data_IF_362967179174
#
_entry.id   IF_362967179174
#
_cell.length_a   1.000
_cell.length_b   1.000
_cell.length_c   1.000
_cell.angle_alpha   90.00
_cell.angle_beta   90.00
_cell.angle_gamma   90.00
#
_symmetry.space_group_name_H-M   'P 1'
#
loop_
_entity.id
_entity.type
_entity.pdbx_description
1 polymer ?
#
# COMPACT_ATOMS: atom_id res chain seq x y z
N UNK A 1 19.68 6.60 15.69
CA UNK A 1 18.70 6.93 15.27
C UNK A 1 17.55 7.11 16.78
N UNK A 2 17.78 5.97 17.33
CA UNK A 2 16.65 6.12 18.92
C UNK A 2 17.14 7.34 19.51
N UNK A 3 18.18 7.76 19.63
CA UNK A 3 19.05 8.33 20.62
C UNK A 3 18.72 9.88 20.24
N UNK A 4 18.08 10.54 19.29
CA UNK A 4 17.60 11.51 19.07
C UNK A 4 16.41 11.61 18.82
N UNK A 5 15.20 11.02 19.22
CA UNK A 5 14.15 10.64 19.34
C UNK A 5 13.40 10.58 17.57
N UNK A 6 14.68 9.81 16.72
CA UNK A 6 13.84 9.59 15.85
C UNK A 6 12.97 8.49 15.43
N UNK A 7 12.26 8.57 14.12
CA UNK A 7 11.69 7.18 13.95
C UNK A 7 11.39 7.65 12.18
N UNK A 8 11.19 6.18 11.29
CA UNK A 8 11.17 6.23 10.04
C UNK A 8 9.93 5.79 10.41
N UNK A 9 8.92 7.02 9.30
CA UNK A 9 7.73 7.07 8.28
C UNK A 9 7.51 6.43 7.50
N UNK A 10 6.70 5.82 6.59
CA UNK A 10 6.01 5.77 5.09
C UNK A 10 5.38 7.25 5.15
N UNK A 11 5.97 7.60 4.22
CA UNK A 11 5.08 9.07 3.58
C UNK A 11 4.12 8.46 2.07
N UNK A 12 4.76 7.94 1.06
CA UNK A 12 4.26 7.68 0.37
C UNK A 12 4.43 5.53 -0.12
N UNK A 13 3.18 5.05 -0.56
CA UNK A 13 4.12 4.18 -1.15
C UNK A 13 2.94 3.46 -2.42
N UNK A 14 3.68 2.88 -3.76
CA UNK A 14 3.23 2.92 -5.15
C UNK A 14 3.27 1.17 -5.12
N UNK A 15 2.44 0.24 -5.79
CA UNK A 15 2.67 -1.02 -5.71
C UNK A 15 1.57 -1.40 -6.80
N UNK A 16 2.29 -2.05 -8.00
CA UNK A 16 1.95 -2.37 -9.55
C UNK A 16 2.19 -3.58 -9.80
N UNK A 17 0.93 -4.51 -9.54
CA UNK A 17 0.74 -5.75 -9.53
C UNK A 17 0.77 -6.31 -11.47
N UNK A 18 1.34 -6.96 -11.35
CA UNK A 18 1.14 -7.29 -13.47
C UNK A 18 0.51 -8.98 -13.41
N UNK A 19 0.66 -9.94 -12.30
CA UNK A 19 0.65 -10.98 -12.17
C UNK A 19 0.30 -11.19 -10.81
N UNK A 20 -0.81 -12.26 -9.72
CA UNK A 20 -0.96 -12.85 -8.76
C UNK A 20 -0.50 -14.04 -8.79
N UNK A 21 0.66 -14.60 -8.22
CA UNK A 21 0.53 -16.07 -7.82
C UNK A 21 -0.80 -16.35 -7.34
N UNK A 22 -0.63 -18.37 -7.64
CA UNK A 22 -1.06 -19.20 -7.63
C UNK A 22 -1.21 -19.80 -6.08
N UNK A 23 -2.13 -20.98 -5.79
CA UNK A 23 -1.55 -21.52 -4.64
C UNK A 23 -0.39 -22.81 -5.46
N UNK A 24 0.52 -22.90 -4.67
CA UNK A 24 1.63 -23.72 -4.45
C UNK A 24 3.00 -22.74 -5.67
N UNK A 25 2.63 -21.70 -6.18
CA UNK A 25 4.02 -20.97 -6.75
C UNK A 25 5.04 -20.21 -5.69
N UNK A 26 6.04 -20.59 -6.20
CA UNK A 26 7.18 -20.15 -5.37
C UNK A 26 7.30 -18.87 -5.64
N UNK A 27 7.90 -17.48 -5.15
CA UNK A 27 7.95 -16.53 -5.42
C UNK A 27 9.41 -15.97 -5.05
N UNK A 28 9.86 -15.05 -5.15
CA UNK A 28 11.08 -14.78 -5.03
C UNK A 28 11.01 -12.94 -4.72
N UNK A 29 11.67 -12.60 -3.90
CA UNK A 29 11.05 -11.39 -3.46
C UNK A 29 12.19 -10.27 -3.25
N UNK A 30 12.85 -9.67 -3.73
CA UNK A 30 14.15 -8.61 -4.00
C UNK A 30 13.89 -7.45 -3.89
N UNK A 31 14.46 -7.24 -2.12
CA UNK A 31 13.82 -5.89 -1.71
C UNK A 31 15.50 -4.83 -1.55
N UNK A 32 15.31 -3.41 -1.88
CA UNK A 32 16.81 -2.60 -1.82
C UNK A 32 16.41 -1.32 -1.25
N UNK A 33 17.13 -0.26 -0.55
CA UNK A 33 17.05 0.80 -0.15
C UNK A 33 18.04 1.43 -1.03
N UNK A 34 17.38 3.03 -1.70
CA UNK A 34 18.00 3.89 -2.34
C UNK A 34 17.87 5.14 -1.74
N UNK A 35 18.89 5.98 -1.92
CA UNK A 35 18.72 7.54 -1.44
C UNK A 35 17.51 7.75 -2.28
N UNK A 36 16.62 8.95 -1.57
CA UNK A 36 15.74 9.67 -2.04
C UNK A 36 15.85 10.73 -1.41
N UNK A 37 16.35 12.01 -2.69
CA UNK A 37 16.77 13.08 -1.79
C UNK A 37 17.35 13.05 -1.20
N UNK A 38 17.97 14.73 -0.24
CA UNK A 38 18.80 14.51 0.92
C UNK A 38 18.19 13.98 1.97
N UNK A 39 16.70 14.01 2.48
CA UNK A 39 16.38 13.63 3.59
C UNK A 39 15.07 12.47 3.44
N UNK A 40 15.23 11.87 2.39
CA UNK A 40 14.11 10.42 1.95
C UNK A 40 15.34 9.23 2.41
N UNK A 41 14.39 7.99 1.69
CA UNK A 41 15.13 7.00 1.66
C UNK A 41 13.84 6.46 0.96
N UNK A 42 14.45 5.41 -0.31
CA UNK A 42 13.48 4.79 -1.32
C UNK A 42 13.57 3.55 -0.71
N UNK A 43 12.62 2.78 -0.81
CA UNK A 43 12.65 1.26 -0.77
C UNK A 43 11.85 0.57 -1.56
N UNK A 44 12.47 -0.69 -2.56
CA UNK A 44 12.09 -0.67 -3.51
C UNK A 44 11.53 -2.24 -3.41
N UNK A 45 11.36 -2.91 -3.94
CA UNK A 45 10.65 -4.73 -4.26
C UNK A 45 9.93 -4.91 -5.29
N UNK A 46 10.93 -6.36 -5.73
CA UNK A 46 10.92 -6.86 -6.99
C UNK A 46 10.68 -7.85 -6.56
N UNK A 47 8.86 -8.45 -6.78
CA UNK A 47 8.59 -9.89 -6.87
C UNK A 47 8.99 -10.40 -8.04
N UNK A 48 9.11 -11.61 -8.09
CA UNK A 48 9.27 -12.60 -9.36
C UNK A 48 8.85 -13.76 -8.95
N UNK A 49 8.07 -15.01 -10.33
CA UNK A 49 8.06 -16.17 -9.97
C UNK A 49 9.10 -17.09 -9.90
N UNK A 50 9.28 -17.55 -9.00
CA UNK A 50 10.76 -18.72 -9.02
C UNK A 50 10.79 -19.30 -9.79
N UNK A 51 9.92 -20.11 -11.07
CA UNK A 51 10.32 -20.51 -12.13
C UNK A 51 10.63 -20.12 -13.47
N UNK A 52 10.15 -19.14 -13.92
CA UNK A 52 9.74 -18.12 -14.59
C UNK A 52 10.73 -17.21 -15.00
N UNK A 53 10.96 -16.69 -13.47
CA UNK A 53 11.43 -15.06 -13.50
C UNK A 53 10.74 -14.35 -14.01
N UNK A 54 9.39 -14.16 -14.20
CA UNK A 54 8.50 -13.21 -14.82
C UNK A 54 8.55 -12.36 -13.69
N UNK A 55 8.37 -11.00 -13.74
CA UNK A 55 7.68 -9.57 -12.70
C UNK A 55 6.41 -10.31 -12.41
N UNK A 56 6.15 -10.27 -11.33
CA UNK A 56 4.40 -10.27 -11.16
C UNK A 56 4.53 -8.95 -10.32
N UNK A 57 4.56 -7.81 -9.62
CA UNK A 57 4.66 -6.96 -8.96
C UNK A 57 6.19 -6.35 -8.75
N UNK A 58 6.05 -4.89 -8.48
CA UNK A 58 6.62 -4.29 -8.34
C UNK A 58 6.39 -3.13 -7.33
N UNK A 59 7.04 -2.72 -6.69
CA UNK A 59 6.60 -1.48 -5.57
C UNK A 59 7.73 -0.80 -4.90
N UNK A 60 7.15 0.52 -4.77
CA UNK A 60 7.94 1.43 -4.30
C UNK A 60 7.55 2.13 -3.28
N UNK A 61 8.50 2.47 -1.75
CA UNK A 61 7.88 3.42 -0.95
C UNK A 61 8.44 4.41 -0.40
N UNK A 62 8.18 5.79 -0.17
CA UNK A 62 9.32 6.82 0.24
C UNK A 62 9.20 6.82 1.81
N UNK A 63 9.59 6.84 2.20
CA UNK A 63 10.59 6.99 3.84
C UNK A 63 10.99 8.01 4.41
N UNK A 64 10.64 8.76 5.28
CA UNK A 64 11.02 9.92 6.23
C UNK A 64 11.35 10.02 7.53
N UNK A 65 12.50 10.64 8.02
CA UNK A 65 12.60 10.55 9.23
C UNK A 65 11.35 11.45 10.39
N UNK A 66 10.59 11.20 11.39
CA UNK A 66 10.08 11.92 12.22
C UNK A 66 10.26 11.77 13.84
N UNK A 67 10.31 12.90 14.31
CA UNK A 67 10.81 13.03 15.42
C UNK A 67 9.64 12.90 16.81
N UNK A 68 9.87 11.85 17.40
CA UNK A 68 8.84 11.25 18.06
C UNK A 68 8.62 12.47 19.24
N UNK A 69 9.46 12.95 19.99
CA UNK A 69 9.09 14.32 20.83
C UNK A 69 7.70 15.28 19.89
N UNK A 70 8.26 15.80 19.50
CA UNK A 70 7.69 17.00 18.30
C UNK A 70 6.27 16.50 17.21
N UNK A 71 6.39 15.48 17.23
CA UNK A 71 5.78 14.96 15.87
C UNK A 71 5.95 15.65 14.63
N UNK A 72 7.02 16.45 14.02
CA UNK A 72 7.18 16.76 12.87
C UNK A 72 8.19 16.19 12.18
N UNK A 73 8.15 16.25 10.80
CA UNK A 73 9.74 15.80 9.69
C UNK A 73 10.81 16.33 10.57
N UNK A 74 12.03 15.40 10.09
CA UNK A 74 13.21 16.17 11.26
C UNK A 74 13.92 15.65 9.10
N UNK A 75 15.19 16.22 9.09
CA UNK A 75 15.68 16.10 8.24
C UNK A 75 16.80 15.00 9.10
N UNK A 76 17.52 14.78 8.14
CA UNK A 76 18.12 13.17 8.56
C UNK A 76 19.58 13.87 8.90
N UNK A 77 20.24 13.71 10.42
CA UNK A 77 21.13 13.89 10.76
C UNK A 77 22.44 13.16 9.79
N UNK A 78 23.44 13.81 9.81
CA UNK A 78 24.82 13.41 8.88
C UNK A 78 25.41 12.30 9.69
N UNK A 79 25.06 11.81 10.98
CA UNK A 79 25.58 10.58 11.41
C UNK A 79 24.35 9.31 11.13
N UNK A 80 23.42 9.63 11.25
CA UNK A 80 22.61 8.29 10.76
C UNK A 80 22.55 8.24 8.78
N UNK A 81 23.11 9.13 8.11
CA UNK A 81 23.52 9.28 6.88
C UNK A 81 24.41 8.69 6.74
N UNK A 82 25.43 8.26 7.57
CA UNK A 82 26.62 7.69 7.44
C UNK A 82 26.58 6.35 7.32
N UNK A 83 25.88 5.67 9.02
CA UNK A 83 25.16 4.43 8.77
C UNK A 83 24.54 4.02 8.07
N UNK A 84 23.47 4.58 6.71
CA UNK A 84 22.79 3.89 6.01
C UNK A 84 23.48 4.17 4.64
N UNK A 85 23.91 5.42 4.21
CA UNK A 85 24.57 5.26 3.03
C UNK A 85 25.04 4.23 2.18
N UNK A 86 26.04 3.53 2.71
CA UNK A 86 27.03 1.96 2.81
C UNK A 86 25.78 1.18 2.37
N UNK A 87 24.53 1.36 2.62
CA UNK A 87 23.14 0.39 1.96
C UNK A 87 22.83 0.78 0.99
N UNK A 88 23.08 2.17 0.65
CA UNK A 88 22.06 2.71 -0.48
C UNK A 88 22.56 2.13 -1.99
N UNK A 89 21.92 1.55 -2.53
CA UNK A 89 21.54 1.07 -3.97
C UNK A 89 21.98 2.20 -4.98
N UNK A 90 22.63 2.42 -5.81
CA UNK A 90 22.85 3.29 -7.19
C UNK A 90 21.96 2.40 -7.90
N UNK A 91 20.83 2.67 -7.98
CA UNK A 91 19.50 2.51 -8.55
C UNK A 91 18.38 3.36 -9.45
N UNK A 92 17.76 3.26 -10.79
CA UNK A 92 16.60 4.33 -10.84
C UNK A 92 15.74 3.66 -10.00
N UNK A 93 14.47 4.59 -9.71
CA UNK A 93 13.43 3.76 -8.94
C UNK A 93 12.66 2.79 -9.95
N UNK A 94 12.25 1.49 -9.48
CA UNK A 94 11.85 0.32 -10.13
C UNK A 94 10.20 0.66 -10.41
N UNK A 95 9.43 1.29 -10.08
CA UNK A 95 8.09 2.16 -9.90
C UNK A 95 8.61 3.61 -10.61
N UNK A 96 8.08 3.62 -11.95
CA UNK A 96 7.50 5.63 -12.14
C UNK A 96 6.56 6.21 -11.21
N UNK A 97 7.01 7.36 -10.49
CA UNK A 97 5.89 8.03 -9.53
C UNK A 97 5.09 8.38 -10.29
N UNK A 98 3.75 8.04 -9.90
CA UNK A 98 2.73 8.36 -10.35
C UNK A 98 1.99 10.34 -9.78
N UNK A 99 2.56 10.80 -10.90
CA UNK A 99 2.54 12.27 -10.55
C UNK A 99 1.29 12.72 -10.39
N UNK A 100 0.51 11.98 -10.37
CA UNK A 100 -1.09 12.65 -10.27
C UNK A 100 -1.42 12.86 -8.83
N UNK A 101 -2.47 14.21 -8.81
CA UNK A 101 -2.48 14.66 -7.53
C UNK A 101 -3.77 13.69 -7.22
N UNK A 102 -3.51 13.23 -5.98
CA UNK A 102 -5.01 12.38 -5.21
C UNK A 102 -6.19 13.50 -4.81
N UNK A 103 -7.32 13.68 -5.46
CA UNK A 103 -8.10 14.22 -5.17
C UNK A 103 -8.94 14.88 -3.89
N UNK A 104 -9.10 15.60 -3.08
CA UNK A 104 -9.75 15.57 -1.89
C UNK A 104 -11.14 14.84 -1.72
N UNK A 105 -11.24 13.74 -1.18
CA UNK A 105 -12.98 13.58 -1.10
C UNK A 105 -13.18 13.89 0.02
N UNK A 106 -14.78 14.40 -0.41
CA UNK A 106 -15.46 14.61 1.03
C UNK A 106 -16.71 13.60 1.20
N UNK A 107 -17.82 13.54 1.96
CA UNK A 107 -19.00 12.80 1.55
C UNK A 107 -19.83 12.95 0.91
N UNK A 108 -19.65 13.96 0.16
CA UNK A 108 -21.00 14.65 -1.37
C UNK A 108 -20.59 14.47 -2.59
N UNK A 109 -19.26 13.77 -2.18
CA UNK A 109 -18.09 13.59 -3.41
C UNK A 109 -18.03 11.90 -3.43
N UNK A 110 -18.31 11.12 -2.50
CA UNK A 110 -18.16 9.98 -2.00
C UNK A 110 -19.18 8.91 -2.88
N UNK A 111 -19.21 8.14 -3.59
CA UNK A 111 -19.84 6.79 -3.75
C UNK A 111 -19.87 6.08 -2.65
N UNK A 112 -19.19 5.48 -1.75
CA UNK A 112 -19.17 4.48 -0.90
C UNK A 112 -18.61 5.27 0.69
N UNK A 113 -18.86 5.58 2.16
CA UNK A 113 -19.26 5.98 2.78
C UNK A 113 -19.15 4.74 4.07
N UNK A 114 -17.98 4.18 4.41
CA UNK A 114 -18.11 3.34 5.75
C UNK A 114 -17.35 3.68 6.85
N UNK A 115 -18.37 4.30 7.95
CA UNK A 115 -18.11 5.26 9.40
C UNK A 115 -17.56 3.85 10.80
N UNK A 116 -17.07 4.17 11.47
CA UNK A 116 -16.38 3.13 12.53
C UNK A 116 -15.54 2.04 12.64
N UNK A 117 -14.74 2.80 11.65
CA UNK A 117 -13.50 2.01 11.62
C UNK A 117 -12.37 1.90 12.83
N UNK A 118 -12.38 0.97 13.48
CA UNK A 118 -11.55 1.16 14.74
C UNK A 118 -10.48 -0.32 13.97
N UNK A 119 -9.40 -0.36 15.03
CA UNK A 119 -8.19 -0.65 14.63
C UNK A 119 -8.79 -1.75 16.29
N UNK A 120 -8.07 -3.22 16.12
CA UNK A 120 -8.04 -4.14 16.96
C UNK A 120 -6.14 -4.22 17.95
N UNK A 121 -6.61 -4.64 18.87
CA UNK A 121 -4.76 -5.00 19.54
C UNK A 121 -3.68 -5.20 18.20
N UNK A 122 -4.29 -6.66 17.80
CA UNK A 122 -3.50 -7.21 17.09
C UNK A 122 -3.33 -6.01 15.50
N UNK A 123 -4.06 -5.38 15.35
CA UNK A 123 -3.90 -4.46 14.58
C UNK A 123 -2.71 -3.23 14.57
N UNK A 124 -2.38 -3.28 15.55
CA UNK A 124 -1.05 -2.16 16.15
C UNK A 124 0.25 -2.84 16.02
N UNK A 125 1.33 -1.93 15.89
CA UNK A 125 2.35 -2.58 15.46
C UNK A 125 3.59 -1.94 17.05
N UNK A 126 4.67 -2.31 16.85
CA UNK A 126 5.89 -2.21 17.97
C UNK A 126 5.32 -0.84 18.40
N UNK A 127 5.32 0.35 17.59
CA UNK A 127 5.42 2.09 18.36
C UNK A 127 4.08 2.48 19.16
N UNK A 128 3.30 1.52 19.13
CA UNK A 128 1.60 1.25 19.36
C UNK A 128 0.71 2.40 18.66
N UNK A 129 1.40 2.23 17.21
CA UNK A 129 0.36 2.54 15.52
C UNK A 129 -0.27 1.68 14.87
N UNK A 130 -1.38 2.28 14.52
CA UNK A 130 -1.90 1.04 13.70
C UNK A 130 -0.91 0.70 12.10
N UNK A 131 -0.91 0.03 12.25
CA UNK A 131 -0.11 -1.11 11.18
C UNK A 131 -0.45 -0.43 9.65
N UNK A 132 0.57 -0.03 8.91
CA UNK A 132 0.21 0.84 7.75
C UNK A 132 -1.03 -0.58 6.66
N UNK A 133 -0.23 -1.69 6.62
CA UNK A 133 -1.26 -2.70 5.90
C UNK A 133 -2.48 -2.75 6.76
N UNK A 134 -2.87 -2.39 7.75
CA UNK A 134 -4.59 -2.24 7.88
C UNK A 134 -5.30 -1.22 7.48
N UNK A 135 -4.70 -0.04 6.57
CA UNK A 135 -4.90 1.37 5.95
C UNK A 135 -5.78 0.74 4.67
N UNK A 136 -4.61 -0.47 4.30
CA UNK A 136 -4.85 -1.17 2.84
C UNK A 136 -6.10 -1.84 2.98
N UNK A 137 -6.50 -2.70 4.33
CA UNK A 137 -8.00 -3.15 4.42
C UNK A 137 -9.20 -2.61 4.43
N UNK A 138 -8.86 -1.35 5.18
CA UNK A 138 -9.67 -0.66 5.36
C UNK A 138 -10.57 0.50 4.06
N UNK A 139 -9.55 0.16 3.05
CA UNK A 139 -9.92 1.41 2.10
C UNK A 139 -9.93 0.02 0.75
N UNK A 140 -10.32 -1.11 0.99
CA UNK A 140 -10.23 -1.95 0.08
C UNK A 140 -11.69 -2.82 0.55
N UNK A 141 -12.11 -2.53 1.30
CA UNK A 141 -13.67 -2.82 2.16
C UNK A 141 -14.86 -1.78 1.59
N UNK A 142 -14.35 -0.78 0.98
CA UNK A 142 -15.55 -0.08 -0.03
C UNK A 142 -15.51 -0.70 -1.37
N UNK A 143 -14.63 -1.29 -1.90
CA UNK A 143 -13.97 -1.56 -2.77
C UNK A 143 -14.56 -3.01 -3.18
N UNK A 144 -15.64 -3.61 -2.42
CA UNK A 144 -15.60 -5.48 -2.23
C UNK A 144 -16.66 -5.76 -3.40
N UNK A 145 -17.37 -5.06 -4.01
CA UNK A 145 -18.05 -5.27 -5.10
C UNK A 145 -17.32 -5.80 -6.56
N UNK A 146 -15.82 -4.69 -6.31
CA UNK A 146 -15.04 -4.66 -7.50
C UNK A 146 -14.10 -6.16 -7.52
N UNK A 147 -14.04 -6.60 -6.28
CA UNK A 147 -13.11 -7.58 -6.24
C UNK A 147 -14.09 -9.31 -6.88
N UNK A 148 -15.28 -9.23 -7.63
CA UNK A 148 -16.21 -10.31 -8.19
C UNK A 148 -15.63 -10.63 -9.43
N UNK A 149 -15.58 -9.73 -10.17
CA UNK A 149 -14.89 -9.26 -11.54
C UNK A 149 -13.49 -8.53 -12.35
N UNK A 150 -12.90 -8.09 -11.03
CA UNK A 150 -12.02 -7.28 -11.20
C UNK A 150 -10.87 -7.90 -10.42
N UNK A 151 -9.44 -7.38 -10.36
CA UNK A 151 -8.24 -7.80 -9.48
C UNK A 151 -7.73 -6.72 -9.30
N UNK A 152 -7.06 -5.54 -8.74
CA UNK A 152 -6.00 -5.17 -8.39
C UNK A 152 -5.05 -4.72 -8.86
N UNK A 153 -4.89 -4.09 -9.63
CA UNK A 153 -3.41 -3.80 -10.94
C UNK A 153 -2.28 -3.10 -10.10
N UNK A 154 -3.11 -1.71 -9.20
CA UNK A 154 -2.06 -1.08 -8.27
C UNK A 154 -2.59 -0.13 -7.70
N UNK A 155 -1.82 0.08 -6.63
CA UNK A 155 -2.13 0.66 -5.17
C UNK A 155 -1.23 1.74 -4.85
N UNK A 156 -1.74 3.36 -5.09
CA UNK A 156 -0.74 4.27 -4.50
C UNK A 156 -1.27 4.83 -2.90
N UNK A 157 -0.45 5.28 -2.48
CA UNK A 157 -1.30 5.40 -0.61
C UNK A 157 -0.10 6.69 -0.12
N UNK A 158 -0.82 7.79 0.08
CA UNK A 158 -0.01 9.02 0.25
C UNK A 158 -0.65 8.73 2.42
N UNK A 159 0.57 8.52 3.08
CA UNK A 159 0.31 8.42 4.79
C UNK A 159 0.46 10.16 5.15
N UNK A 160 -0.10 10.59 6.16
CA UNK A 160 -0.61 12.00 6.48
C UNK A 160 -0.42 11.99 8.13
N UNK A 161 -1.31 10.89 8.36
CA UNK A 161 -1.24 10.93 10.22
C UNK A 161 -1.31 9.35 10.37
N UNK A 162 -0.76 9.20 12.10
CA UNK A 162 -0.75 8.11 12.46
C UNK A 162 -1.74 8.14 13.53
N UNK A 163 -2.71 6.74 13.12
CA UNK A 163 -3.75 6.19 14.05
C UNK A 163 -2.79 5.30 15.47
N UNK A 164 -4.16 5.79 16.10
CA UNK A 164 -3.83 4.71 17.34
C UNK A 164 -5.24 4.28 18.03
N UNK A 165 -4.68 3.10 19.27
CA UNK A 165 -5.99 2.32 19.34
C UNK A 165 -7.25 2.69 19.16
N UNK A 166 -7.24 3.99 20.30
CA UNK A 166 -8.63 4.47 20.31
C UNK A 166 -9.16 5.67 19.37
N UNK A 167 -9.02 5.70 18.17
CA UNK A 167 -9.44 6.35 16.76
C UNK A 167 -9.99 5.66 16.30
N UNK A 168 -11.00 6.44 16.02
CA UNK A 168 -12.43 5.72 14.93
C UNK A 168 -12.07 6.86 13.67
N UNK A 169 -11.97 5.70 12.75
CA UNK A 169 -11.61 6.13 11.34
C UNK A 169 -13.39 6.05 10.50
N UNK A 170 -13.31 7.20 9.41
CA UNK A 170 -14.00 7.04 8.06
C UNK A 170 -13.75 6.62 7.04
N UNK A 171 -14.09 6.14 6.11
CA UNK A 171 -12.96 5.74 4.92
C UNK A 171 -14.36 5.87 3.82
N UNK A 172 -13.56 6.41 2.76
CA UNK A 172 -14.70 7.38 2.08
C UNK A 172 -14.28 6.93 0.75
N UNK A 173 -14.73 6.72 -0.26
CA UNK A 173 -14.27 6.15 -1.90
C UNK A 173 -15.05 6.69 -2.51
N UNK A 174 -14.83 6.90 -3.45
CA UNK A 174 -15.35 7.29 -4.98
C UNK A 174 -14.81 6.77 -6.68
N UNK A 175 -15.53 6.18 -6.98
CA UNK A 175 -15.34 5.83 -8.43
C UNK A 175 -15.08 6.29 -9.78
N UNK A 176 -14.15 5.98 -10.61
CA UNK A 176 -14.28 6.70 -11.82
C UNK A 176 -13.96 5.29 -12.86
N UNK A 177 -13.73 5.56 -14.26
CA UNK A 177 -13.39 4.83 -14.95
C UNK A 177 -11.83 5.52 -15.11
N UNK A 178 -11.12 4.84 -16.08
CA UNK A 178 -9.46 4.91 -16.44
C UNK A 178 -9.75 5.24 -17.83
N UNK A 179 -8.98 5.40 -18.82
CA UNK A 179 -8.68 5.62 -19.90
C UNK A 179 -9.36 4.39 -20.61
N UNK A 180 -9.10 3.10 -20.31
CA UNK A 180 -8.93 2.16 -21.07
C UNK A 180 -10.78 1.66 -20.60
N UNK A 181 -11.69 2.47 -19.86
CA UNK A 181 -12.44 2.30 -19.22
C UNK A 181 -12.88 1.19 -18.01
N UNK A 182 -11.57 0.93 -17.50
CA UNK A 182 -11.56 -0.32 -16.73
C UNK A 182 -11.73 1.03 -14.80
N UNK A 183 -12.00 0.68 -14.03
CA UNK A 183 -12.25 0.82 -12.28
C UNK A 183 -11.02 1.43 -12.31
N UNK A 184 -11.14 2.57 -11.57
CA UNK A 184 -10.16 3.33 -10.51
C UNK A 184 -10.76 4.12 -9.25
N UNK A 185 -9.99 3.69 -8.21
CA UNK A 185 -10.66 4.17 -6.75
C UNK A 185 -10.06 5.59 -6.48
N UNK A 186 -10.29 6.51 -5.94
CA UNK A 186 -9.57 7.53 -5.32
C UNK A 186 -10.55 7.33 -3.54
N UNK A 187 -9.48 6.90 -2.46
CA UNK A 187 -9.38 6.71 -1.32
C UNK A 187 -8.99 7.76 -0.62
N UNK A 188 -10.21 8.11 0.67
CA UNK A 188 -10.07 9.14 1.67
C UNK A 188 -10.21 8.29 3.29
N UNK A 189 -9.09 8.01 4.22
CA UNK A 189 -9.36 7.65 5.64
C UNK A 189 -9.31 8.83 5.98
N UNK A 190 -10.14 9.05 7.05
CA UNK A 190 -9.83 10.64 7.54
C UNK A 190 -10.18 10.14 9.30
N UNK A 191 -9.99 10.51 10.73
CA UNK A 191 -9.92 10.53 11.60
C UNK A 191 -11.77 11.20 11.84
N UNK A 192 -12.72 10.69 12.79
CA UNK A 192 -13.87 11.65 13.12
C UNK A 192 -13.74 13.24 13.50
N UNK A 193 -12.44 13.61 13.56
CA UNK A 193 -12.15 14.90 13.76
C UNK A 193 -11.97 15.06 12.43
N UNK A 194 -12.19 15.50 11.49
CA UNK A 194 -11.92 15.23 10.05
C UNK A 194 -10.46 15.53 9.51
N UNK A 195 -9.31 15.33 10.79
CA UNK A 195 -7.89 14.81 9.92
C UNK A 195 -7.76 13.93 9.02
N UNK A 196 -7.06 13.92 7.67
CA UNK A 196 -6.99 12.86 6.99
C UNK A 196 -5.67 12.25 7.65
N UNK A 197 -5.93 10.81 7.39
CA UNK A 197 -4.76 9.96 7.58
C UNK A 197 -4.24 9.57 6.54
N UNK A 198 -4.94 8.77 5.80
CA UNK A 198 -4.35 8.31 3.93
C UNK A 198 -5.43 8.63 2.89
N UNK A 199 -4.98 9.18 1.86
CA UNK A 199 -5.16 9.54 1.07
C UNK A 199 -4.23 8.15 0.26
N UNK A 200 -5.52 7.44 -1.02
CA UNK A 200 -5.21 6.34 -1.65
C UNK A 200 -5.63 6.62 -3.09
N UNK A 201 -5.04 5.78 -4.39
CA UNK A 201 -6.08 5.62 -5.17
C UNK A 201 -5.83 4.42 -5.30
N UNK A 202 -6.92 3.52 -6.15
CA UNK A 202 -6.61 1.78 -6.52
C UNK A 202 -7.05 1.64 -7.76
N UNK A 203 -6.29 0.93 -8.95
CA UNK A 203 -6.38 0.51 -10.49
C UNK A 203 -6.63 -0.73 -10.20
N UNK A 204 -7.75 -0.69 -11.21
CA UNK A 204 -8.24 -1.92 -11.01
C UNK A 204 -8.42 -3.05 -12.92
N UNK A 205 -8.27 -4.57 -13.12
CA UNK A 205 -8.27 -4.88 -14.44
C UNK A 205 -9.22 -5.99 -13.95
N UNK A 206 -9.97 -6.39 -15.30
CA UNK A 206 -10.54 -7.55 -15.36
C UNK A 206 -9.54 -8.47 -15.17
N UNK A 207 -10.67 -9.31 -14.14
CA UNK A 207 -10.04 -11.04 -14.09
C UNK A 207 -9.40 -11.58 -14.88
N UNK A 208 -8.47 -12.13 -15.31
CA UNK A 208 -8.32 -13.63 -16.33
C UNK A 208 -8.63 -14.24 -16.10
N UNK A 209 -9.74 -14.85 -17.06
CA UNK A 209 -10.48 -16.12 -16.73
C UNK A 209 -9.73 -16.96 -16.51
N UNK A 210 -9.75 -17.51 -15.36
CA UNK A 210 -9.07 -19.07 -14.99
C UNK A 210 -9.56 -20.10 -15.80
N UNK A 211 -9.12 -20.59 -16.23
CA UNK A 211 -9.80 -22.17 -16.94
C UNK A 211 -9.71 -23.11 -16.44
N UNK A 212 -9.57 -22.60 -14.82
CA UNK A 212 -9.78 -24.15 -13.71
C UNK A 212 -11.21 -24.99 -13.84
N UNK A 213 -11.67 -25.34 -14.92
CA UNK A 213 -12.97 -26.06 -15.46
C UNK A 213 -12.73 -26.97 -16.00
N UNK A 214 -11.12 -27.76 -15.90
CA UNK A 214 -10.88 -29.51 -16.32
C UNK A 214 -9.95 -30.23 -15.30
N UNK A 215 -9.99 -29.79 -13.78
CA UNK A 215 -9.23 -30.83 -13.18
C UNK A 215 -10.29 -32.29 -12.47
N UNK A 216 -10.30 -32.75 -12.70
CA UNK A 216 -11.13 -33.84 -12.00
C UNK A 216 -12.50 -33.64 -11.38
N UNK A 217 -13.24 -34.58 -12.00
CA UNK A 217 -14.00 -35.15 -11.38
C UNK A 217 -13.27 -36.64 -11.10
N UNK A 218 -13.61 -36.71 -9.36
CA UNK A 218 -13.11 -37.99 -8.57
C UNK A 218 -14.21 -39.14 -9.02
N UNK A 219 -13.77 -40.37 -9.60
CA UNK A 219 -14.88 -41.18 -10.06
C UNK A 219 -14.57 -41.75 -8.60
N UNK A 220 -16.16 -42.12 -8.34
CA UNK A 220 -17.09 -42.77 -7.53
C UNK A 220 -17.14 -44.25 -8.38
N UNK A 221 -16.03 -45.05 -7.49
CA UNK A 221 -15.92 -46.35 -7.92
C UNK A 221 -17.51 -47.24 -6.99
N UNK A 222 -17.76 -47.62 -7.35
CA UNK A 222 -19.20 -47.91 -6.45
C UNK A 222 -18.64 -49.30 -5.39
N UNK A 223 -19.25 -49.33 -4.50
CA UNK A 223 -19.30 -50.83 -3.43
C UNK A 223 -20.18 -51.84 -4.56
#
# INVERSE_FOLDING_TARGET
MSKRNLIWVVARMQILVNRYPTWGDTVQVDTWVAANGKNGMRRDWLVRDGNSGETLARASSKWVMMNTSTRKLSKMPDDVRVEIEPYFMDCAPIVEEDGRKLPKLDESTSDYVRNGLTPRWNDLDLNQHVNNVKYIGWILESSISMLENHELAGITLEYRKECRKDNVLQSLTAVSKDAKGWPECVHLLRLDSGAEVVRGSTMWRPKRINNFGSVGRIPTDGM
#
